data_IF_321252071581
#
_entry.id   IF_321252071581
#
_cell.length_a   1.000
_cell.length_b   1.000
_cell.length_c   1.000
_cell.angle_alpha   90.00
_cell.angle_beta   90.00
_cell.angle_gamma   90.00
#
_symmetry.space_group_name_H-M   'P 1'
#
loop_
_entity.id
_entity.type
_entity.pdbx_description
1 polymer ?
#
# COMPACT_ATOMS: atom_id res chain seq x y z
N UNK A 1 9.78 -0.03 29.82
CA UNK A 1 9.84 -1.29 29.81
C UNK A 1 11.19 -1.67 29.55
N UNK A 2 11.99 -1.86 30.36
CA UNK A 2 13.12 -2.45 30.46
C UNK A 2 13.54 -3.67 29.56
N UNK A 3 14.04 -3.53 28.27
CA UNK A 3 14.39 -4.91 27.43
C UNK A 3 14.93 -4.19 26.36
N UNK A 4 15.93 -5.18 25.89
CA UNK A 4 16.79 -4.80 24.97
C UNK A 4 15.98 -4.97 23.45
N UNK A 5 16.12 -3.03 22.82
CA UNK A 5 15.57 -3.31 21.39
C UNK A 5 16.42 -3.73 20.21
N UNK A 6 15.63 -4.57 19.73
CA UNK A 6 16.69 -5.31 18.69
C UNK A 6 15.91 -4.42 16.98
N UNK A 7 16.46 -3.80 16.38
CA UNK A 7 16.06 -3.58 15.45
C UNK A 7 16.35 -4.92 14.14
N UNK A 8 14.44 -4.86 13.66
CA UNK A 8 14.68 -5.62 12.27
C UNK A 8 15.28 -5.09 11.11
N UNK A 9 15.70 -6.68 10.29
CA UNK A 9 15.84 -6.36 8.87
C UNK A 9 15.22 -7.20 8.16
N UNK A 10 15.35 -6.74 6.94
CA UNK A 10 14.67 -7.22 5.47
C UNK A 10 15.07 -9.04 5.52
N UNK A 11 13.91 -9.47 5.51
CA UNK A 11 14.13 -11.21 5.10
C UNK A 11 15.05 -12.02 6.48
N UNK A 12 15.01 -11.16 7.81
CA UNK A 12 15.11 -11.84 8.38
C UNK A 12 13.83 -12.53 9.29
N UNK A 13 14.61 -13.58 9.77
CA UNK A 13 13.52 -14.72 10.44
C UNK A 13 13.39 -14.52 11.92
N UNK A 14 12.23 -14.47 12.56
CA UNK A 14 12.18 -14.45 13.84
C UNK A 14 11.55 -15.78 14.05
N UNK A 15 12.15 -16.31 15.30
CA UNK A 15 11.17 -17.85 15.56
C UNK A 15 10.48 -17.20 16.99
N UNK A 16 9.39 -17.37 17.16
CA UNK A 16 8.68 -17.12 18.63
C UNK A 16 7.99 -18.60 18.68
N UNK A 17 8.43 -19.13 19.17
CA UNK A 17 7.83 -20.47 19.86
C UNK A 17 7.28 -21.52 18.64
N UNK A 18 6.10 -21.42 18.23
CA UNK A 18 5.49 -22.87 16.68
C UNK A 18 5.66 -21.26 15.80
N UNK A 19 5.87 -20.01 15.93
CA UNK A 19 5.64 -19.08 14.79
C UNK A 19 6.86 -19.12 14.01
N UNK A 20 6.94 -19.20 12.76
CA UNK A 20 7.57 -18.60 11.93
C UNK A 20 7.26 -17.26 11.43
N UNK A 21 8.27 -16.27 11.99
CA UNK A 21 8.10 -14.88 11.36
C UNK A 21 9.19 -14.28 10.19
N UNK A 22 8.94 -14.69 8.75
CA UNK A 22 9.62 -13.50 8.26
C UNK A 22 9.28 -12.43 7.88
N UNK A 23 10.33 -11.80 8.11
CA UNK A 23 10.13 -9.89 7.90
C UNK A 23 10.47 -8.87 6.39
N UNK A 24 9.74 -8.67 6.20
CA UNK A 24 9.56 -8.01 4.99
C UNK A 24 9.54 -6.46 4.49
N UNK A 25 10.82 -6.18 4.07
CA UNK A 25 10.53 -4.68 3.89
C UNK A 25 9.86 -4.25 2.66
N UNK A 26 9.14 -3.34 3.15
CA UNK A 26 7.89 -2.66 2.32
C UNK A 26 8.08 -1.31 2.65
N UNK A 27 8.65 -0.67 2.08
CA UNK A 27 8.61 0.89 2.03
C UNK A 27 7.78 1.56 0.94
N UNK A 28 7.28 2.93 1.04
CA UNK A 28 6.67 4.02 0.45
C UNK A 28 5.51 4.03 1.35
N UNK A 29 4.86 3.67 2.03
CA UNK A 29 3.69 4.59 3.23
C UNK A 29 4.36 5.25 4.21
N UNK A 30 5.75 4.00 4.62
CA UNK A 30 7.16 4.71 5.22
C UNK A 30 8.25 4.02 5.36
N UNK A 31 9.14 4.84 5.41
CA UNK A 31 10.53 4.04 5.12
C UNK A 31 11.01 2.57 5.38
N UNK A 32 10.80 2.92 6.99
CA UNK A 32 10.69 1.84 7.77
C UNK A 32 10.23 0.51 7.70
N UNK A 33 8.64 0.39 6.82
CA UNK A 33 7.85 -0.10 7.21
C UNK A 33 8.35 -1.40 6.56
N UNK A 34 7.45 -2.45 7.53
CA UNK A 34 7.86 -3.84 7.57
C UNK A 34 6.53 -4.96 7.35
N UNK A 35 6.34 -5.81 6.31
CA UNK A 35 5.54 -6.90 6.69
C UNK A 35 5.80 -8.20 7.44
N UNK A 36 4.99 -8.53 7.97
CA UNK A 36 5.72 -9.78 8.89
C UNK A 36 4.27 -11.26 8.09
N UNK A 37 5.40 -11.98 7.65
CA UNK A 37 4.63 -13.39 7.08
C UNK A 37 5.05 -14.32 7.88
N UNK A 38 3.97 -14.95 8.58
CA UNK A 38 3.95 -15.79 9.74
C UNK A 38 3.67 -17.17 8.89
N UNK A 39 4.14 -18.20 9.03
CA UNK A 39 3.65 -19.84 8.71
C UNK A 39 3.47 -19.96 7.54
N UNK A 40 3.98 -19.06 6.34
CA UNK A 40 3.76 -19.26 5.30
C UNK A 40 2.30 -18.92 4.81
N UNK A 41 1.32 -18.57 5.76
CA UNK A 41 -0.23 -18.05 5.96
C UNK A 41 -0.65 -17.21 5.99
N UNK A 42 0.08 -16.01 6.93
CA UNK A 42 -1.22 -14.85 7.71
C UNK A 42 0.24 -13.82 7.36
N UNK A 43 -0.53 -12.63 6.78
CA UNK A 43 0.56 -11.65 5.99
C UNK A 43 -0.07 -10.32 6.79
N UNK A 44 0.54 -9.53 7.73
CA UNK A 44 0.59 -8.44 8.30
C UNK A 44 0.99 -7.05 7.58
N UNK A 45 0.42 -6.38 6.85
CA UNK A 45 0.56 -5.69 5.35
C UNK A 45 1.04 -4.27 6.22
N UNK A 46 0.27 -4.04 7.77
CA UNK A 46 0.50 -2.40 7.88
C UNK A 46 -0.30 -1.89 6.88
N UNK A 47 0.38 -0.51 6.64
CA UNK A 47 -0.43 0.63 5.69
C UNK A 47 0.24 0.62 4.98
N UNK A 48 0.14 -0.88 3.94
CA UNK A 48 0.73 -0.74 2.79
C UNK A 48 -0.46 -1.36 1.92
N UNK A 49 -1.26 -2.13 2.16
CA UNK A 49 -1.88 -2.79 1.24
C UNK A 49 -3.12 -3.01 2.24
N UNK A 50 -4.12 -2.78 1.86
CA UNK A 50 -5.77 -2.97 2.40
C UNK A 50 -6.58 -3.58 1.67
N UNK A 51 -7.69 -4.26 2.09
CA UNK A 51 -8.57 -4.71 1.47
C UNK A 51 -9.37 -3.34 0.64
N UNK A 52 -9.51 -3.79 -0.91
CA UNK A 52 -9.62 -2.62 -1.98
C UNK A 52 -9.22 -1.36 -2.10
N UNK A 53 -7.90 -1.49 -1.35
CA UNK A 53 -7.31 0.14 -0.79
C UNK A 53 -5.36 0.13 -0.69
N UNK A 54 -4.94 1.06 -1.10
CA UNK A 54 -3.28 0.79 -0.71
C UNK A 54 -3.62 2.42 0.17
N UNK A 55 -1.90 1.97 0.72
CA UNK A 55 -1.26 2.88 1.68
C UNK A 55 -0.71 4.65 0.36
N UNK A 56 -0.58 5.42 1.25
CA UNK A 56 -0.74 7.33 1.02
C UNK A 56 0.55 7.14 0.98
N UNK A 57 1.04 7.72 -0.17
CA UNK A 57 2.63 8.60 -0.18
C UNK A 57 2.96 9.50 0.74
N UNK A 58 2.17 10.10 1.45
CA UNK A 58 2.08 11.64 2.13
C UNK A 58 2.22 11.26 3.39
N UNK A 59 2.55 10.22 3.90
CA UNK A 59 2.30 10.43 6.00
C UNK A 59 4.05 10.44 5.88
N UNK A 60 4.46 11.46 6.70
CA UNK A 60 5.28 11.33 7.60
C UNK A 60 6.46 10.11 7.66
N UNK A 61 7.89 10.63 7.02
CA UNK A 61 8.68 9.43 6.72
C UNK A 61 8.04 8.53 5.62
N UNK A 62 7.51 8.97 4.59
CA UNK A 62 7.02 8.02 3.27
C UNK A 62 8.00 8.04 2.57
N UNK A 63 8.40 7.31 1.77
CA UNK A 63 9.18 7.23 0.64
C UNK A 63 8.85 7.63 -1.20
N UNK A 64 8.44 6.57 -1.98
CA UNK A 64 7.83 7.44 -3.16
C UNK A 64 6.77 6.57 -3.34
N UNK A 65 5.88 6.59 -4.84
CA UNK A 65 4.93 5.95 -5.36
C UNK A 65 5.59 4.60 -6.26
N UNK A 66 6.87 4.83 -6.52
CA UNK A 66 7.48 4.15 -7.06
C UNK A 66 8.05 2.62 -5.72
N UNK A 67 7.84 3.05 -4.48
CA UNK A 67 8.94 2.50 -3.72
C UNK A 67 7.17 1.91 -3.04
N UNK A 68 6.35 2.18 -2.65
CA UNK A 68 4.89 1.35 -2.46
C UNK A 68 4.31 0.50 -3.71
N UNK A 69 4.20 1.05 -4.75
CA UNK A 69 4.17 0.38 -6.33
C UNK A 69 5.10 -0.94 -6.23
N UNK A 70 6.51 -1.60 -6.17
CA UNK A 70 7.28 -2.38 -6.28
C UNK A 70 6.98 -3.24 -5.21
N UNK A 71 6.71 -2.81 -3.27
CA UNK A 71 6.24 -3.46 -2.63
C UNK A 71 5.38 -4.19 -2.54
N UNK A 72 4.34 -3.76 -2.85
CA UNK A 72 2.94 -4.33 -3.50
C UNK A 72 3.01 -4.98 -4.55
N UNK A 73 3.62 -4.98 -5.80
CA UNK A 73 3.58 -5.92 -6.87
C UNK A 73 4.93 -6.75 -6.85
N UNK A 74 5.76 -6.48 -6.20
CA UNK A 74 7.32 -7.33 -6.69
C UNK A 74 7.42 -7.91 -5.57
N UNK A 75 6.76 -7.36 -4.28
CA UNK A 75 7.22 -8.29 -2.68
C UNK A 75 5.87 -8.92 -2.42
N UNK A 76 5.02 -7.87 -2.56
CA UNK A 76 3.93 -8.53 -1.84
C UNK A 76 3.05 -9.84 -2.69
N UNK A 77 2.78 -9.52 -3.87
CA UNK A 77 2.50 -10.38 -4.61
C UNK A 77 3.23 -11.60 -5.15
N UNK A 78 4.39 -11.84 -4.77
CA UNK A 78 5.62 -12.44 -4.52
C UNK A 78 5.15 -14.36 -3.85
N UNK A 79 4.61 -13.57 -3.01
CA UNK A 79 3.79 -14.63 -2.22
C UNK A 79 2.41 -15.42 -2.51
N UNK A 80 2.46 -16.53 -2.11
CA UNK A 80 0.90 -17.16 -2.67
C UNK A 80 0.00 -16.69 -2.77
N UNK A 81 -0.57 -17.07 -3.45
CA UNK A 81 -2.22 -16.08 -3.43
C UNK A 81 -3.44 -16.18 -2.44
N UNK A 82 -3.26 -17.49 -1.89
CA UNK A 82 -4.01 -18.20 -1.15
C UNK A 82 -3.79 -17.57 0.35
N UNK A 83 -2.28 -16.66 0.13
CA UNK A 83 -1.80 -16.20 1.73
C UNK A 83 -2.94 -15.21 2.57
N UNK A 84 -3.49 -14.83 3.33
CA UNK A 84 -4.44 -14.16 4.21
C UNK A 84 -3.56 -12.98 4.53
N UNK A 85 -4.42 -11.96 4.38
CA UNK A 85 -3.75 -10.93 4.45
C UNK A 85 -4.57 -9.74 5.94
N UNK A 86 -4.21 -9.02 6.60
CA UNK A 86 -4.23 -8.57 8.17
C UNK A 86 -3.50 -7.40 8.12
N UNK A 87 -3.92 -6.62 7.45
CA UNK A 87 -3.89 -4.36 7.24
C UNK A 87 -3.43 -3.89 8.56
N UNK A 88 -3.32 -2.72 8.86
CA UNK A 88 -3.42 -1.81 10.02
C UNK A 88 -4.78 -1.45 10.18
N UNK A 89 -5.55 -1.42 8.93
CA UNK A 89 -7.24 -0.83 8.71
C UNK A 89 -7.62 -1.69 7.83
N UNK A 90 -9.24 -1.76 8.00
CA UNK A 90 -9.96 -2.22 7.42
C UNK A 90 -10.09 -4.02 7.36
N UNK A 91 -10.97 -4.62 7.29
CA UNK A 91 -11.09 -6.14 7.52
C UNK A 91 -9.98 -6.76 6.65
N UNK A 92 -9.73 -8.45 7.19
CA UNK A 92 -8.60 -8.80 6.56
C UNK A 92 -9.29 -9.16 5.05
N UNK A 93 -8.50 -9.77 4.26
CA UNK A 93 -8.63 -10.11 2.89
C UNK A 93 -7.55 -11.56 2.10
N UNK A 94 -7.08 -11.08 0.71
CA UNK A 94 -6.19 -12.20 0.75
C UNK A 94 -5.85 -11.55 -0.75
N UNK A 95 -4.56 -12.36 -0.89
CA UNK A 95 -3.79 -11.55 -1.99
C UNK A 95 -4.32 -11.90 -3.62
N UNK A 96 -4.94 -13.25 -3.22
CA UNK A 96 -5.51 -13.53 -4.58
C UNK A 96 -7.04 -12.25 -4.63
N UNK A 97 -7.40 -11.48 -3.59
CA UNK A 97 -8.51 -10.75 -3.84
C UNK A 97 -8.38 -9.51 -4.01
N UNK A 98 -7.42 -9.57 -3.36
CA UNK A 98 -6.44 -7.59 -3.99
C UNK A 98 -5.97 -7.93 -5.49
N UNK A 99 -5.32 -9.00 -5.83
CA UNK A 99 -4.63 -9.17 -7.04
C UNK A 99 -6.14 -8.79 -7.83
N UNK A 100 -7.13 -9.45 -7.58
CA UNK A 100 -9.08 -9.39 -9.08
C UNK A 100 -9.48 -8.16 -8.96
N UNK A 101 -9.51 -7.49 -7.69
CA UNK A 101 -10.16 -6.73 -7.15
C UNK A 101 -10.03 -5.51 -6.84
N UNK A 102 -8.38 -5.12 -6.12
CA UNK A 102 -8.32 -3.83 -5.55
C UNK A 102 -8.13 -3.11 -6.71
N UNK A 103 -8.63 -1.74 -6.57
CA UNK A 103 -8.93 -0.82 -7.91
C UNK A 103 -7.46 -0.22 -8.54
N UNK A 104 -6.80 -0.28 -7.77
CA UNK A 104 -5.03 -0.07 -7.71
C UNK A 104 -4.64 -0.52 -8.37
N UNK A 105 -4.47 -2.22 -7.71
CA UNK A 105 -3.61 -3.08 -8.29
C UNK A 105 -4.45 -3.22 -10.10
N UNK A 106 -5.18 -3.49 -10.05
CA UNK A 106 -6.05 -3.68 -11.44
C UNK A 106 -5.58 -2.68 -12.46
N UNK A 107 -5.00 -1.08 -11.64
CA UNK A 107 -4.68 -0.36 -12.93
C UNK A 107 -3.41 -0.47 -12.78
N UNK A 108 -2.67 -0.46 -12.17
CA UNK A 108 -1.35 -1.00 -12.31
C UNK A 108 -1.39 -1.95 -13.17
N UNK A 109 -2.00 -3.44 -13.32
CA UNK A 109 -1.56 -3.92 -13.87
C UNK A 109 -2.49 -3.72 -15.68
N UNK A 110 -3.17 -2.63 -15.87
CA UNK A 110 -3.60 -2.10 -16.79
C UNK A 110 -5.08 -3.12 -17.08
N UNK A 111 -5.62 -3.66 -15.95
CA UNK A 111 -6.70 -4.40 -16.13
C UNK A 111 -7.98 -2.99 -17.11
N UNK A 112 -7.96 -2.29 -16.04
CA UNK A 112 -8.92 -0.98 -15.62
C UNK A 112 -8.64 0.40 -16.36
N UNK A 113 -8.73 0.58 -17.24
CA UNK A 113 -8.41 2.07 -18.26
C UNK A 113 -8.48 3.23 -17.01
N UNK A 114 -7.24 3.96 -17.14
CA UNK A 114 -6.94 5.00 -16.64
C UNK A 114 -7.31 6.07 -17.66
N UNK A 115 -8.72 7.16 -16.61
CA UNK A 115 -8.70 8.34 -17.35
C UNK A 115 -8.01 9.75 -16.77
N UNK A 116 -7.60 9.48 -17.34
CA UNK A 116 -6.40 11.51 -16.61
C UNK A 116 -7.78 12.18 -16.39
N UNK A 117 -8.28 12.87 -15.22
CA UNK A 117 -9.20 14.36 -15.29
C UNK A 117 -7.81 15.74 -14.67
N UNK A 118 -8.53 16.67 -15.33
CA UNK A 118 -7.80 17.91 -14.26
C UNK A 118 -8.34 17.73 -13.27
N UNK A 119 -7.53 17.87 -11.98
CA UNK A 119 -7.74 18.41 -10.66
C UNK A 119 -6.75 19.34 -9.86
N UNK A 120 -6.79 19.60 -8.65
CA UNK A 120 -6.04 20.25 -7.66
C UNK A 120 -5.92 18.77 -6.22
N UNK A 121 -4.53 19.16 -6.28
CA UNK A 121 -4.08 18.58 -4.93
C UNK A 121 -3.54 19.85 -4.01
N UNK A 122 -3.88 19.50 -3.02
CA UNK A 122 -3.57 20.72 -2.01
C UNK A 122 -3.43 22.19 -2.38
N UNK A 123 -4.23 22.51 -3.30
CA UNK A 123 -4.61 23.97 -4.73
C UNK A 123 -3.19 23.71 -5.48
N UNK A 124 -2.30 22.78 -5.95
CA UNK A 124 -1.58 22.87 -6.86
C UNK A 124 -2.21 21.88 -7.86
N UNK A 125 -1.92 22.35 -9.09
CA UNK A 125 -2.59 21.22 -10.13
C UNK A 125 -1.84 20.01 -10.59
N UNK A 126 -2.70 19.07 -11.10
CA UNK A 126 -2.46 18.03 -10.73
C UNK A 126 -3.55 16.82 -12.10
N UNK A 127 -3.17 15.32 -12.33
CA UNK A 127 -4.07 14.65 -13.20
C UNK A 127 -4.72 13.88 -11.78
N UNK A 128 -5.84 13.60 -11.71
CA UNK A 128 -6.02 12.04 -11.51
C UNK A 128 -6.24 11.44 -12.41
N UNK A 129 -5.59 9.88 -11.63
CA UNK A 129 -5.36 9.13 -12.09
C UNK A 129 -6.69 7.92 -11.66
N UNK A 130 -6.93 7.40 -10.76
CA UNK A 130 -7.55 6.90 -10.13
C UNK A 130 -8.79 7.67 -8.54
N UNK A 131 -9.61 7.65 -8.44
CA UNK A 131 -10.36 7.75 -6.92
C UNK A 131 -10.94 6.32 -6.42
N UNK A 132 -10.58 5.82 -5.41
CA UNK A 132 -11.71 4.29 -4.94
C UNK A 132 -11.75 5.07 -3.38
N UNK A 133 -12.76 3.81 -2.86
CA UNK A 133 -13.37 3.89 -1.75
C UNK A 133 -11.91 3.57 -0.44
N UNK A 134 -11.59 4.67 0.70
CA UNK A 134 -10.82 4.43 1.50
C UNK A 134 -11.46 3.49 2.67
N UNK A 135 -10.72 3.97 4.10
CA UNK A 135 -11.04 3.04 4.97
C UNK A 135 -11.42 3.58 6.38
N UNK A 136 -11.39 5.15 5.94
CA UNK A 136 -12.02 5.66 6.82
C UNK A 136 -13.35 6.63 6.61
N UNK A 137 -14.19 5.95 5.39
CA UNK A 137 -15.68 5.92 4.53
C UNK A 137 -15.18 7.16 3.79
N UNK A 138 -13.71 7.78 3.50
CA UNK A 138 -13.29 8.79 2.72
C UNK A 138 -13.07 7.76 1.15
N UNK A 139 -12.24 8.79 0.57
CA UNK A 139 -11.34 8.16 -0.92
C UNK A 139 -9.73 8.10 -0.76
N UNK A 140 -9.64 7.00 -1.54
CA UNK A 140 -8.16 7.31 -1.94
C UNK A 140 -7.74 7.76 -3.30
N UNK A 141 -6.87 8.52 -3.96
CA UNK A 141 -6.55 8.92 -5.00
C UNK A 141 -4.82 8.86 -5.69
N UNK A 142 -5.35 8.36 -7.09
CA UNK A 142 -3.98 7.90 -7.50
C UNK A 142 -3.94 9.40 -8.23
N UNK A 143 -3.00 10.08 -7.94
CA UNK A 143 -2.55 11.13 -8.93
C UNK A 143 -1.24 11.29 -9.58
N UNK A 144 -0.94 12.46 -10.40
CA UNK A 144 0.18 12.89 -11.43
C UNK A 144 0.31 14.40 -11.05
N UNK A 145 1.29 14.78 -10.47
CA UNK A 145 1.76 16.12 -10.41
C UNK A 145 1.92 17.05 -11.71
N UNK A 146 2.15 17.73 -11.97
CA UNK A 146 2.77 18.77 -13.20
C UNK A 146 3.89 18.27 -13.52
N UNK A 147 4.91 18.01 -12.38
CA UNK A 147 6.53 17.64 -12.72
C UNK A 147 6.17 16.01 -13.08
N UNK A 148 5.52 15.36 -13.23
CA UNK A 148 5.20 13.83 -13.52
C UNK A 148 5.43 12.90 -12.86
N UNK A 149 5.47 13.45 -11.18
CA UNK A 149 5.84 12.83 -9.99
C UNK A 149 4.23 12.11 -9.70
N UNK A 150 4.55 10.88 -9.13
CA UNK A 150 3.15 9.57 -9.18
C UNK A 150 3.12 10.17 -7.28
N UNK A 151 1.50 9.66 -6.80
CA UNK A 151 1.40 9.83 -5.39
C UNK A 151 -0.04 9.19 -5.42
N UNK A 152 0.06 8.40 -4.37
CA UNK A 152 -1.47 8.19 -3.18
C UNK A 152 -1.54 9.49 -2.13
N UNK A 153 -2.73 9.94 -2.22
CA UNK A 153 -3.20 10.85 -1.57
C UNK A 153 -4.49 10.64 -0.91
N UNK A 154 -5.21 11.54 0.13
CA UNK A 154 -6.24 10.78 0.82
C UNK A 154 -7.02 12.13 -0.43
N UNK A 155 -8.58 11.09 -0.22
CA UNK A 155 -9.31 12.08 -1.40
C UNK A 155 -10.08 13.72 -0.82
N UNK A 156 -9.88 13.38 0.42
CA UNK A 156 -9.51 15.08 1.20
C UNK A 156 -9.08 16.42 0.52
N UNK A 157 -7.65 15.87 0.24
CA UNK A 157 -7.04 16.62 -0.91
C UNK A 157 -7.33 17.02 -2.02
N UNK A 158 -7.91 16.29 -3.02
CA UNK A 158 -8.23 16.44 -4.11
C UNK A 158 -9.47 17.05 -4.48
N UNK A 159 -9.18 18.27 -5.43
CA UNK A 159 -10.46 18.42 -5.79
C UNK A 159 -10.66 18.98 -7.41
N UNK A 160 -11.54 17.72 -7.90
CA UNK A 160 -11.92 17.62 -9.37
C UNK A 160 -12.33 19.22 -10.18
N UNK A 161 -11.57 19.28 -11.23
CA UNK A 161 -12.15 20.40 -12.16
C UNK A 161 -13.31 20.12 -12.82
N UNK A 162 -14.35 20.89 -13.20
CA UNK A 162 -15.34 20.76 -14.34
C UNK A 162 -14.84 20.60 -15.58
#
# INVERSE_FOLDING_TARGET
>A
IDGEITSLADKQIIQCGDLEINCLHIPGHTSGQLAFYINEQALFTGDTLFAGSVGGTQAPDHTSFDDIHHSIMNVLFSLPMSTTIYPGHMQASTLAAEWDDNPFVRAWRGIDHVREQDCLVDNQPAKLLLRAADYDSGTKCWVRSDDSVLNIVAGSKVKTLA
#
